data_IF_315033506109
#
_entry.id   IF_315033506109
#
_cell.length_a   1.000
_cell.length_b   1.000
_cell.length_c   1.000
_cell.angle_alpha   90.00
_cell.angle_beta   90.00
_cell.angle_gamma   90.00
#
_symmetry.space_group_name_H-M   'P 1'
#
loop_
_entity.id
_entity.type
_entity.pdbx_description
1 polymer ?
#
# COMPACT_ATOMS: atom_id res chain seq x y z
N UNK A 1 -38.96 -37.15 24.21
CA UNK A 1 -38.37 -36.42 23.47
C UNK A 1 -37.35 -37.18 22.53
N UNK A 2 -37.55 -37.66 21.32
CA UNK A 2 -36.42 -38.04 20.60
C UNK A 2 -35.72 -37.37 19.80
N UNK A 3 -34.37 -37.40 19.93
CA UNK A 3 -33.71 -36.71 18.83
C UNK A 3 -32.74 -37.40 17.86
N UNK A 4 -33.62 -37.74 16.57
CA UNK A 4 -32.41 -38.18 15.38
C UNK A 4 -31.30 -37.55 15.51
N UNK A 5 -29.99 -38.20 15.15
CA UNK A 5 -28.36 -37.34 14.79
C UNK A 5 -29.23 -37.79 13.32
N UNK A 6 -29.09 -36.57 12.58
CA UNK A 6 -28.72 -36.27 11.44
C UNK A 6 -27.39 -36.42 10.80
N UNK A 7 -26.76 -37.89 10.23
CA UNK A 7 -25.74 -38.11 9.72
C UNK A 7 -26.08 -37.03 8.27
N UNK A 8 -24.98 -36.35 8.16
CA UNK A 8 -24.46 -35.56 7.51
C UNK A 8 -24.80 -36.16 6.23
N UNK A 9 -25.67 -35.58 5.03
CA UNK A 9 -25.97 -36.58 4.31
C UNK A 9 -25.25 -36.85 2.71
N UNK A 10 -24.42 -35.56 2.36
CA UNK A 10 -23.13 -36.17 1.50
C UNK A 10 -21.83 -35.06 2.23
N UNK A 11 -20.65 -35.76 1.31
CA UNK A 11 -19.32 -34.81 1.73
C UNK A 11 -19.78 -33.39 0.89
N UNK A 12 -19.43 -32.28 1.73
CA UNK A 12 -19.07 -30.96 1.07
C UNK A 12 -18.12 -31.11 -0.38
N UNK A 13 -19.08 -30.35 -1.24
CA UNK A 13 -18.50 -30.53 -2.92
C UNK A 13 -16.99 -29.93 -2.63
N UNK A 14 -15.88 -30.83 -3.34
CA UNK A 14 -14.76 -30.32 -3.90
C UNK A 14 -14.35 -28.90 -4.23
N UNK A 15 -14.21 -27.86 -4.04
CA UNK A 15 -13.58 -26.56 -5.20
C UNK A 15 -13.14 -27.43 -6.48
N UNK A 16 -13.61 -27.17 -7.55
CA UNK A 16 -12.72 -26.95 -9.09
C UNK A 16 -11.72 -26.05 -8.59
N UNK A 17 -10.48 -25.92 -9.02
CA UNK A 17 -9.78 -25.17 -9.10
C UNK A 17 -10.03 -25.05 -10.68
N UNK A 18 -10.22 -23.68 -10.75
CA UNK A 18 -10.46 -23.13 -11.89
C UNK A 18 -8.80 -23.39 -12.81
N UNK A 19 -8.19 -23.62 -14.46
CA UNK A 19 -7.47 -23.81 -14.48
C UNK A 19 -6.89 -22.02 -14.95
N UNK A 20 -6.24 -21.91 -14.43
CA UNK A 20 -5.50 -20.12 -15.54
C UNK A 20 -5.17 -20.33 -16.89
N UNK A 21 -6.04 -19.54 -17.60
CA UNK A 21 -6.21 -19.65 -18.96
C UNK A 21 -5.55 -18.57 -19.06
N UNK A 22 -3.82 -19.11 -19.95
CA UNK A 22 -3.32 -18.29 -20.48
C UNK A 22 -3.82 -17.36 -21.19
N UNK A 23 -3.67 -15.57 -21.47
CA UNK A 23 -4.32 -14.89 -21.95
C UNK A 23 -3.33 -14.45 -22.98
N UNK A 24 -4.25 -14.02 -23.95
CA UNK A 24 -3.12 -13.87 -25.61
C UNK A 24 -2.27 -12.64 -24.94
N UNK A 25 -0.86 -12.23 -25.62
CA UNK A 25 -0.13 -11.64 -25.60
C UNK A 25 -0.76 -9.92 -25.96
N UNK A 26 -1.92 -9.71 -27.02
CA UNK A 26 -2.65 -8.52 -27.48
C UNK A 26 -3.66 -8.66 -26.43
N UNK A 27 -4.46 -9.40 -25.76
CA UNK A 27 -5.69 -9.52 -24.55
C UNK A 27 -5.69 -7.81 -24.04
N UNK A 28 -6.52 -7.30 -24.39
CA UNK A 28 -6.99 -5.63 -23.90
C UNK A 28 -8.23 -6.43 -23.24
N UNK A 29 -8.27 -6.12 -21.81
CA UNK A 29 -9.34 -6.40 -21.03
C UNK A 29 -10.55 -5.38 -21.71
N UNK A 30 -11.54 -5.92 -21.17
CA UNK A 30 -13.21 -5.36 -22.07
C UNK A 30 -13.26 -4.72 -20.17
N UNK A 31 -13.42 -3.24 -20.32
CA UNK A 31 -14.04 -3.04 -19.47
C UNK A 31 -15.31 -2.53 -19.55
N UNK A 32 -15.92 -3.08 -17.70
CA UNK A 32 -17.16 -2.53 -18.00
C UNK A 32 -17.63 -1.18 -18.12
N UNK A 33 -18.93 -1.11 -18.48
CA UNK A 33 -18.99 0.41 -18.86
C UNK A 33 -19.21 1.47 -17.14
N UNK A 34 -19.48 1.16 -16.41
CA UNK A 34 -18.94 1.57 -15.03
C UNK A 34 -17.20 1.67 -14.32
N UNK A 35 -16.40 0.82 -14.92
CA UNK A 35 -15.03 0.98 -15.23
C UNK A 35 -14.49 2.04 -15.37
N UNK A 36 -14.98 1.46 -16.86
CA UNK A 36 -14.45 2.91 -18.18
C UNK A 36 -14.59 3.99 -17.59
N UNK A 37 -15.96 4.60 -17.18
CA UNK A 37 -15.76 5.86 -16.56
C UNK A 37 -15.23 6.01 -15.29
N UNK A 38 -14.52 4.97 -14.74
CA UNK A 38 -13.66 5.56 -13.03
C UNK A 38 -12.23 5.35 -13.97
N UNK A 39 -11.75 6.02 -14.76
CA UNK A 39 -10.74 6.75 -15.39
C UNK A 39 -9.54 7.01 -14.66
N UNK A 40 -10.06 7.40 -13.09
CA UNK A 40 -8.90 7.34 -12.37
C UNK A 40 -8.17 6.42 -11.94
N UNK A 41 -6.28 6.80 -11.26
CA UNK A 41 -5.76 5.87 -10.66
C UNK A 41 -6.39 5.28 -9.33
N UNK A 42 -6.52 4.13 -8.51
CA UNK A 42 -6.87 3.67 -7.50
C UNK A 42 -7.59 4.65 -6.53
N UNK A 43 -8.64 4.70 -6.52
CA UNK A 43 -9.46 5.64 -5.11
C UNK A 43 -9.06 4.77 -4.17
N UNK A 44 -8.64 3.81 -3.82
CA UNK A 44 -8.06 3.23 -2.04
C UNK A 44 -6.63 4.03 -2.17
N UNK A 45 -5.59 4.02 -3.05
CA UNK A 45 -3.92 4.36 -2.66
C UNK A 45 -4.45 5.87 -2.42
N UNK A 46 -5.32 6.60 -2.73
CA UNK A 46 -5.41 8.12 -2.88
C UNK A 46 -5.94 8.21 -1.17
N UNK A 47 -7.05 7.53 -0.64
CA UNK A 47 -7.74 7.77 0.11
C UNK A 47 -6.80 7.89 1.63
N UNK A 48 -5.95 6.11 1.41
CA UNK A 48 -5.02 5.88 2.33
C UNK A 48 -3.76 7.18 2.73
N UNK A 49 -3.39 7.65 1.56
CA UNK A 49 -2.25 9.23 1.35
C UNK A 49 -3.12 9.94 2.09
N UNK A 50 -4.47 10.43 2.09
CA UNK A 50 -5.07 11.85 2.69
C UNK A 50 -5.16 10.98 4.00
N UNK A 51 -5.39 9.80 4.77
CA UNK A 51 -5.54 9.58 6.15
C UNK A 51 -4.34 9.84 6.45
N UNK A 52 -3.22 9.47 5.77
CA UNK A 52 -1.78 9.43 6.36
C UNK A 52 -1.64 10.65 6.30
N UNK A 53 -1.97 11.48 5.88
CA UNK A 53 -1.19 12.96 6.07
C UNK A 53 -2.21 13.74 6.85
N UNK A 54 -3.92 13.07 7.35
CA UNK A 54 -4.72 13.45 8.39
C UNK A 54 -3.98 12.38 9.86
N UNK A 55 -3.22 11.78 10.12
CA UNK A 55 -3.22 10.97 10.96
C UNK A 55 -1.65 11.89 11.53
N UNK A 56 -1.17 12.77 10.39
CA UNK A 56 0.15 13.78 10.69
C UNK A 56 0.38 14.93 10.37
N UNK A 57 -1.21 14.81 11.12
CA UNK A 57 -1.72 16.60 11.14
C UNK A 57 -1.22 17.61 10.53
N UNK A 58 -1.21 16.79 9.25
CA UNK A 58 -0.71 17.75 8.06
C UNK A 58 -1.89 18.66 7.13
N UNK A 59 -2.98 18.10 6.72
CA UNK A 59 -3.79 18.51 6.16
C UNK A 59 -5.24 18.48 7.85
N UNK A 60 -6.18 19.51 7.32
CA UNK A 60 -7.18 19.33 8.18
C UNK A 60 -8.36 18.14 7.90
N UNK A 61 -9.13 17.96 8.74
CA UNK A 61 -10.20 16.76 8.40
C UNK A 61 -11.23 16.73 7.02
N UNK A 62 -11.12 18.20 6.84
CA UNK A 62 -12.24 18.19 5.62
C UNK A 62 -11.30 18.47 4.32
N UNK A 63 -10.18 19.02 4.39
CA UNK A 63 -9.34 19.28 3.28
C UNK A 63 -9.08 18.34 2.35
N UNK A 64 -8.73 18.76 0.62
CA UNK A 64 -8.37 17.72 -0.54
C UNK A 64 -7.36 17.60 -0.54
N UNK A 65 -6.38 16.19 -0.75
CA UNK A 65 -5.14 16.32 -0.66
C UNK A 65 -4.61 17.28 -1.98
N UNK A 66 -3.97 17.99 -1.30
CA UNK A 66 -2.85 18.54 -2.38
C UNK A 66 -1.55 18.83 -2.60
N UNK A 67 -0.64 18.94 -3.64
CA UNK A 67 0.51 18.65 -4.03
C UNK A 67 1.39 19.45 -2.81
N UNK A 68 1.04 20.62 -2.15
CA UNK A 68 1.68 21.37 -1.14
C UNK A 68 1.61 20.47 -0.02
N UNK A 69 0.50 19.50 0.32
CA UNK A 69 0.49 18.62 1.74
C UNK A 69 1.32 17.96 1.50
N UNK A 70 1.80 16.95 0.43
CA UNK A 70 2.62 16.10 -0.02
C UNK A 70 3.89 16.63 -0.10
N UNK A 71 4.11 17.95 -0.30
CA UNK A 71 5.35 18.32 0.06
C UNK A 71 5.93 18.48 1.48
N UNK A 72 4.55 18.98 2.50
CA UNK A 72 4.94 18.89 3.56
C UNK A 72 5.66 18.13 4.23
N UNK A 73 4.74 16.72 3.85
CA UNK A 73 4.65 15.53 3.83
C UNK A 73 6.00 15.15 3.95
N UNK A 74 7.06 15.35 2.90
CA UNK A 74 8.25 15.19 2.47
C UNK A 74 9.44 15.72 3.81
N UNK A 75 9.03 17.08 4.00
CA UNK A 75 9.90 17.97 4.58
C UNK A 75 9.99 17.29 6.16
N UNK A 76 8.53 16.97 6.11
CA UNK A 76 8.65 15.96 8.12
C UNK A 76 9.88 15.11 7.95
N UNK A 77 10.00 14.28 7.12
CA UNK A 77 11.12 13.23 7.34
C UNK A 77 12.51 13.85 6.86
N UNK A 78 12.67 14.62 5.96
CA UNK A 78 13.98 15.11 5.71
C UNK A 78 15.07 15.06 6.78
N UNK A 79 14.88 15.33 8.33
CA UNK A 79 15.67 15.18 9.10
C UNK A 79 15.03 13.56 9.87
N UNK A 80 16.00 12.51 9.71
CA UNK A 80 16.27 11.62 9.96
C UNK A 80 16.13 11.99 11.96
N UNK A 81 15.54 10.61 12.50
CA UNK A 81 15.64 11.04 13.90
C UNK A 81 17.43 10.23 14.17
N UNK A 82 17.83 10.89 15.49
CA UNK A 82 19.00 10.77 15.78
C UNK A 82 19.84 9.26 16.24
N UNK A 83 20.54 8.87 16.26
CA UNK A 83 20.91 7.44 16.62
C UNK A 83 20.64 7.38 18.31
N UNK A 84 20.85 8.23 19.19
CA UNK A 84 20.40 8.41 20.31
C UNK A 84 18.86 8.34 20.46
N UNK A 85 17.94 9.24 19.57
CA UNK A 85 16.43 8.46 19.95
C UNK A 85 16.17 7.10 19.24
N UNK A 86 16.73 6.91 18.29
CA UNK A 86 16.32 5.02 18.01
C UNK A 86 17.00 4.53 18.93
N UNK A 87 18.12 4.67 19.77
CA UNK A 87 18.39 3.83 20.86
C UNK A 87 17.56 3.61 21.86
N UNK A 88 17.38 4.54 22.17
CA UNK A 88 16.39 5.18 23.47
C UNK A 88 14.66 4.41 23.31
N UNK A 89 14.61 4.79 22.21
CA UNK A 89 12.86 4.35 21.78
C UNK A 89 12.51 2.48 21.41
N UNK A 90 13.95 2.29 21.24
CA UNK A 90 14.36 -0.01 20.72
C UNK A 90 13.99 0.28 22.15
N UNK A 91 15.31 0.38 23.75
CA UNK A 91 14.97 0.33 24.70
C UNK A 91 13.65 0.49 25.15
N UNK A 92 12.67 1.37 25.16
CA UNK A 92 11.97 1.53 25.54
C UNK A 92 10.51 -0.04 25.13
N UNK A 93 10.52 -0.66 23.94
CA UNK A 93 10.17 -1.22 23.01
C UNK A 93 10.42 -2.57 23.26
N UNK A 94 11.95 -2.90 23.52
CA UNK A 94 12.39 -3.93 23.86
C UNK A 94 12.90 -4.33 22.18
N UNK A 95 13.72 -3.74 21.12
CA UNK A 95 13.68 -3.27 20.04
C UNK A 95 14.97 -3.29 19.83
N UNK A 96 16.02 -4.70 19.10
CA UNK A 96 17.38 -4.56 18.95
C UNK A 96 17.65 -3.63 17.98
N UNK A 97 18.45 -2.60 18.10
CA UNK A 97 18.54 -2.04 16.95
C UNK A 97 20.25 -2.64 16.15
N UNK A 98 19.74 -2.85 14.87
CA UNK A 98 20.83 -3.03 13.93
C UNK A 98 22.47 -1.88 14.43
N UNK A 99 22.97 -2.62 14.06
CA UNK A 99 24.12 -1.57 14.74
C UNK A 99 24.70 -0.90 13.51
N UNK A 100 24.04 -1.42 12.12
CA UNK A 100 24.48 -0.90 10.58
C UNK A 100 23.06 -0.23 9.97
N UNK A 101 22.90 0.90 11.19
CA UNK A 101 21.88 1.83 10.38
C UNK A 101 23.53 2.97 10.22
N UNK A 102 23.67 2.53 9.05
CA UNK A 102 24.73 4.25 8.64
C UNK A 102 23.40 3.86 7.53
N UNK A 103 22.45 5.68 8.24
CA UNK A 103 21.63 5.83 7.82
C UNK A 103 21.48 6.64 6.43
N UNK A 104 22.17 5.54 5.15
CA UNK A 104 22.46 5.93 3.90
C UNK A 104 20.93 7.15 3.47
N UNK A 105 21.61 8.33 3.04
CA UNK A 105 20.50 9.60 2.58
C UNK A 105 19.66 8.35 1.61
N UNK A 106 17.99 8.31 2.03
CA UNK A 106 17.58 8.14 0.80
C UNK A 106 17.32 8.69 -0.49
N UNK A 107 17.97 7.76 -1.45
CA UNK A 107 18.09 8.55 -2.31
C UNK A 107 17.17 8.31 -3.45
N UNK A 108 16.56 9.13 -3.12
CA UNK A 108 15.34 9.62 -3.97
C UNK A 108 15.80 9.52 -5.10
N UNK A 109 15.08 8.08 -5.76
CA UNK A 109 15.35 8.11 -7.24
C UNK A 109 14.96 9.28 -8.21
N UNK A 110 15.34 10.07 -8.69
CA UNK A 110 14.70 10.85 -9.77
C UNK A 110 13.89 10.30 -10.37
N UNK A 111 12.41 10.46 -10.13
CA UNK A 111 11.63 9.98 -11.26
C UNK A 111 11.06 10.28 -12.32
N UNK A 112 12.41 10.18 -13.00
CA UNK A 112 12.64 10.78 -14.58
C UNK A 112 13.77 10.07 -15.00
N UNK A 113 13.14 8.74 -15.43
CA UNK A 113 14.11 8.07 -16.64
C UNK A 113 13.24 7.69 -17.18
N UNK A 114 12.53 8.62 -18.66
CA UNK A 114 11.97 9.08 -19.54
C UNK A 114 12.45 7.96 -20.78
N UNK A 115 11.35 7.05 -21.32
CA UNK A 115 12.62 6.13 -21.76
C UNK A 115 13.15 6.29 -23.03
N UNK A 116 13.97 7.64 -23.15
CA UNK A 116 14.70 7.93 -24.36
C UNK A 116 16.08 7.40 -24.36
N UNK A 117 16.35 7.11 -23.11
CA UNK A 117 17.90 7.06 -23.21
C UNK A 117 18.58 5.38 -22.92
N UNK A 118 17.50 4.88 -24.45
CA UNK A 118 18.20 3.47 -24.68
C UNK A 118 18.26 3.33 -26.01
N UNK A 119 19.62 4.00 -26.68
CA UNK A 119 19.47 4.16 -27.78
C UNK A 119 21.05 3.28 -27.63
#
# INVERSE_FOLDING_TARGET
>A
MVTKKKDGLLPPPVPLRRRNKQLPPDFIPRRSSRLAKRRTPNDATRQIQIDLLRTMDIVDADEAFSDEALEKYGRLFNSPLSESHIKALAALFGWSVPVDIHLQDVQVLPADLGPEDIM
#
